data_IF_221969411251
#
_entry.id   IF_221969411251
#
_cell.length_a   1.000
_cell.length_b   1.000
_cell.length_c   1.000
_cell.angle_alpha   90.00
_cell.angle_beta   90.00
_cell.angle_gamma   90.00
#
_symmetry.space_group_name_H-M   'P 1'
#
loop_
_entity.id
_entity.type
_entity.pdbx_description
1 polymer ?
#
# COMPACT_ATOMS: atom_id res chain seq x y z
N UNK A 1 11.91 0.37 -4.11
CA UNK A 1 11.25 -0.77 -3.32
C UNK A 1 10.23 -1.49 -5.07
N UNK A 2 10.23 -3.03 -4.69
CA UNK A 2 9.41 -3.32 -5.97
C UNK A 2 8.36 -4.15 -5.36
N UNK A 3 7.23 -4.45 -5.89
CA UNK A 3 6.15 -5.22 -5.07
C UNK A 3 6.56 -6.37 -6.08
N UNK A 4 6.97 -7.33 -5.78
CA UNK A 4 7.25 -8.71 -5.58
C UNK A 4 5.86 -9.80 -6.14
N UNK A 5 4.85 -9.87 -5.46
CA UNK A 5 3.42 -10.48 -5.72
C UNK A 5 2.26 -9.23 -5.40
N UNK A 6 1.24 -9.61 -5.96
CA UNK A 6 -0.12 -9.28 -5.53
C UNK A 6 -1.11 -10.11 -5.46
N UNK A 7 -1.85 -9.80 -4.45
CA UNK A 7 -2.36 -11.04 -3.61
C UNK A 7 -3.79 -9.93 -3.98
N UNK A 8 -5.36 -10.22 -4.64
CA UNK A 8 -6.66 -9.92 -4.41
C UNK A 8 -7.73 -10.79 -4.06
N UNK A 9 -8.36 -10.42 -2.90
CA UNK A 9 -9.90 -10.62 -2.52
C UNK A 9 -10.86 -10.76 -3.34
N UNK A 10 -11.57 -12.13 -3.83
CA UNK A 10 -12.60 -11.90 -4.49
C UNK A 10 -13.87 -11.42 -4.02
N UNK A 11 -13.95 -11.89 -2.66
CA UNK A 11 -14.93 -11.35 -1.67
C UNK A 11 -16.01 -9.77 -2.15
N UNK A 12 -16.90 -9.71 -1.35
CA UNK A 12 -17.71 -8.15 -1.17
C UNK A 12 -16.91 -6.77 -1.26
N UNK A 13 -15.92 -7.49 -0.44
CA UNK A 13 -14.76 -6.14 0.05
C UNK A 13 -13.46 -6.35 -0.45
N UNK A 14 -13.67 -5.78 -2.14
CA UNK A 14 -12.35 -5.72 -2.63
C UNK A 14 -11.77 -5.56 -2.06
N UNK A 15 -10.31 -6.15 -1.21
CA UNK A 15 -8.72 -5.85 -1.13
C UNK A 15 -7.44 -6.85 -1.16
N UNK A 16 -7.04 -6.05 -1.61
CA UNK A 16 -5.26 -6.07 -2.43
C UNK A 16 -4.62 -6.03 -1.55
N UNK A 17 -3.33 -7.30 -1.54
CA UNK A 17 -2.56 -7.43 -0.65
C UNK A 17 -1.08 -7.14 -1.28
N UNK A 18 -0.05 -6.41 -1.45
CA UNK A 18 0.90 -6.12 -1.54
C UNK A 18 2.49 -6.86 -0.99
N UNK A 19 2.68 -7.96 -1.78
CA UNK A 19 4.48 -8.80 -1.41
C UNK A 19 5.31 -7.83 -1.60
N UNK A 20 6.11 -7.16 -1.33
CA UNK A 20 7.44 -6.36 -1.12
C UNK A 20 8.50 -7.26 -1.13
N UNK A 21 9.45 -7.30 -2.17
CA UNK A 21 10.84 -7.32 -2.17
C UNK A 21 11.20 -8.06 -0.87
N UNK A 22 11.34 -7.14 0.30
CA UNK A 22 12.25 -7.16 1.38
C UNK A 22 11.33 -8.38 2.81
N UNK A 23 10.10 -8.58 1.69
CA UNK A 23 9.32 -9.58 2.76
C UNK A 23 7.76 -9.18 3.20
N UNK A 24 7.85 -7.55 3.70
CA UNK A 24 6.67 -6.49 4.05
C UNK A 24 5.66 -7.03 2.95
N UNK A 25 4.62 -7.28 3.88
CA UNK A 25 3.15 -7.45 2.94
C UNK A 25 1.92 -6.14 3.24
N UNK A 26 1.97 -5.42 3.00
CA UNK A 26 0.70 -4.32 2.57
C UNK A 26 -0.86 -4.41 2.46
N UNK A 27 -1.68 -4.42 2.98
CA UNK A 27 -2.86 -4.42 2.21
C UNK A 27 -3.40 -3.03 2.13
N UNK A 28 -4.09 -2.93 0.94
CA UNK A 28 -5.17 -1.90 0.64
C UNK A 28 -6.54 -2.59 0.71
N UNK A 29 -7.02 -1.96 2.01
CA UNK A 29 -8.71 -2.17 1.85
C UNK A 29 -9.57 -0.84 1.44
N UNK A 30 -10.62 -1.52 0.66
CA UNK A 30 -11.68 -1.05 -0.06
C UNK A 30 -12.14 0.25 1.02
N UNK A 31 -12.97 1.45 0.54
CA UNK A 31 -13.90 2.42 1.59
C UNK A 31 -14.59 1.62 2.29
N UNK A 32 -15.27 0.86 1.62
CA UNK A 32 -16.17 0.04 2.85
C UNK A 32 -15.83 -0.73 4.03
N UNK A 33 -14.89 -1.45 3.27
CA UNK A 33 -14.42 -2.22 4.76
C UNK A 33 -13.82 -0.59 5.61
N UNK A 34 -13.02 0.04 5.41
CA UNK A 34 -12.53 1.28 6.14
C UNK A 34 -13.76 1.96 6.72
N UNK A 35 -14.97 2.46 6.33
CA UNK A 35 -16.05 2.62 6.97
C UNK A 35 -16.65 2.06 8.20
N UNK A 36 -16.69 0.59 7.89
CA UNK A 36 -17.65 -0.42 8.54
C UNK A 36 -16.83 -0.59 10.15
N UNK A 37 -15.63 -1.15 9.67
CA UNK A 37 -14.85 -1.53 11.13
C UNK A 37 -13.66 -0.70 10.61
N UNK A 38 -13.74 0.98 10.78
CA UNK A 38 -12.83 1.62 11.19
C UNK A 38 -11.60 1.87 11.05
N UNK A 39 -11.21 0.91 10.01
CA UNK A 39 -9.62 0.63 9.86
C UNK A 39 -9.06 1.46 8.76
N UNK A 40 -7.76 1.76 9.11
CA UNK A 40 -6.86 2.67 7.70
C UNK A 40 -7.19 1.97 6.35
N UNK A 41 -7.07 2.77 5.44
CA UNK A 41 -7.14 1.85 4.18
C UNK A 41 -5.92 1.30 3.76
N UNK A 42 -4.69 1.85 4.31
CA UNK A 42 -3.04 1.36 3.48
C UNK A 42 -2.55 1.11 5.53
N UNK A 43 -2.43 -0.64 5.50
CA UNK A 43 -1.91 -0.92 6.70
C UNK A 43 -0.95 -2.29 6.36
N UNK A 44 0.07 -2.57 7.49
CA UNK A 44 0.64 -3.75 7.17
C UNK A 44 0.07 -4.80 7.41
N UNK A 45 0.24 -6.16 7.28
CA UNK A 45 -0.33 -7.71 7.54
C UNK A 45 1.13 -8.26 8.05
N UNK A 46 0.73 -9.45 8.69
CA UNK A 46 1.96 -10.10 8.89
C UNK A 46 1.83 -11.53 7.59
N UNK A 47 0.20 -11.61 7.43
CA UNK A 47 0.39 -13.05 6.75
C UNK A 47 -0.48 -12.35 5.53
N UNK A 48 -0.95 -13.49 4.49
CA UNK A 48 -1.71 -13.31 3.27
C UNK A 48 -2.97 -14.51 3.89
N UNK A 49 -3.81 -13.93 4.15
CA UNK A 49 -5.52 -14.34 4.24
C UNK A 49 -5.27 -15.54 3.54
N UNK A 50 -5.86 -16.42 3.68
CA UNK A 50 -6.62 -17.82 2.42
C UNK A 50 -7.55 -17.43 1.72
N UNK A 51 -8.32 -16.48 1.65
CA UNK A 51 -9.32 -16.26 1.05
C UNK A 51 -8.99 -15.10 -0.27
N UNK A 52 -7.47 -14.88 -0.37
CA UNK A 52 -6.82 -14.35 -1.38
C UNK A 52 -5.82 -15.02 -2.59
N UNK A 53 -5.92 -14.91 -3.57
CA UNK A 53 -5.42 -15.00 -4.59
C UNK A 53 -4.65 -14.33 -5.24
N UNK A 54 -3.70 -15.14 -5.60
CA UNK A 54 -2.09 -14.58 -6.46
C UNK A 54 -2.71 -14.26 -7.31
N UNK A 55 -2.35 -12.90 -7.92
CA UNK A 55 -3.08 -12.55 -9.35
C UNK A 55 -1.32 -11.66 -10.03
N UNK A 56 -1.35 -12.22 -11.48
CA UNK A 56 -0.21 -11.47 -11.91
C UNK A 56 -0.56 -10.19 -13.31
N UNK A 57 -0.68 -9.17 -12.50
CA UNK A 57 -0.22 -7.51 -12.82
C UNK A 57 0.60 -7.00 -12.48
N UNK A 58 0.83 -5.99 -13.45
CA UNK A 58 1.24 -5.03 -12.84
C UNK A 58 0.70 -3.88 -12.06
N UNK A 59 0.93 -2.99 -10.93
CA UNK A 59 0.35 -1.91 -10.45
C UNK A 59 -0.15 -0.79 -11.45
N UNK A 60 -1.15 -0.53 -11.29
CA UNK A 60 -1.46 0.89 -11.54
C UNK A 60 -0.82 2.07 -10.98
N UNK A 61 -0.88 2.47 -11.77
CA UNK A 61 -0.14 4.20 -11.33
C UNK A 61 -0.68 5.16 -9.80
N UNK A 62 -2.05 4.66 -9.38
CA UNK A 62 -2.72 4.90 -8.46
C UNK A 62 -2.58 4.68 -7.43
N UNK A 63 -2.36 2.54 -7.05
CA UNK A 63 -1.84 2.04 -6.68
C UNK A 63 0.03 2.32 -5.85
N UNK A 64 0.69 2.22 -7.02
CA UNK A 64 1.88 2.98 -6.82
C UNK A 64 2.24 3.72 -6.05
N UNK A 65 1.46 5.17 -6.36
CA UNK A 65 1.17 6.05 -5.79
C UNK A 65 0.85 6.45 -4.21
N UNK A 66 -0.18 5.48 -4.39
CA UNK A 66 -0.50 4.96 -2.81
C UNK A 66 0.67 4.55 -1.77
N UNK A 67 0.93 3.17 -2.63
CA UNK A 67 2.18 2.77 -1.82
C UNK A 67 3.15 3.15 -1.31
N UNK A 68 3.75 3.99 -1.94
CA UNK A 68 4.73 4.55 -1.98
C UNK A 68 4.46 5.72 -0.68
N UNK A 69 3.55 6.69 -0.87
CA UNK A 69 3.07 7.67 0.15
C UNK A 69 2.48 6.77 1.47
N UNK A 70 2.29 5.87 1.77
CA UNK A 70 2.10 4.70 2.82
C UNK A 70 3.89 4.55 3.65
N UNK A 71 4.45 3.90 2.75
CA UNK A 71 5.83 3.62 3.12
C UNK A 71 7.15 4.89 3.21
N UNK A 72 6.54 5.76 2.49
CA UNK A 72 7.37 7.04 2.90
C UNK A 72 6.43 7.91 4.24
N UNK A 73 5.48 7.30 4.76
CA UNK A 73 4.61 7.95 6.14
C UNK A 73 5.18 7.21 7.34
N UNK A 74 5.37 5.61 7.36
CA UNK A 74 5.74 5.41 8.25
C UNK A 74 7.25 5.24 8.26
N UNK A 75 8.38 5.74 7.14
CA UNK A 75 9.77 6.00 7.35
C UNK A 75 9.72 7.86 7.22
N UNK A 76 10.48 8.45 8.89
CA UNK A 76 10.53 9.81 8.86
C UNK A 76 11.54 10.66 8.50
N UNK A 77 12.18 9.46 8.23
CA UNK A 77 14.02 10.09 7.41
C UNK A 77 13.14 10.00 5.46
N UNK A 78 12.25 9.82 5.54
CA UNK A 78 11.82 9.84 3.45
C UNK A 78 11.35 11.03 3.50
N UNK A 79 10.56 11.12 4.47
CA UNK A 79 9.37 12.60 4.41
C UNK A 79 10.62 13.52 4.44
N UNK A 80 11.37 13.60 5.24
CA UNK A 80 12.00 15.03 5.32
C UNK A 80 13.21 14.96 4.03
N UNK A 81 13.52 14.51 3.44
CA UNK A 81 13.95 14.24 1.92
C UNK A 81 13.39 14.72 1.08
N UNK A 82 12.21 14.63 1.16
CA UNK A 82 10.68 15.22 0.42
C UNK A 82 10.82 16.47 0.73
N UNK A 83 10.10 16.78 1.43
CA UNK A 83 10.27 18.27 2.20
C UNK A 83 11.48 19.27 1.77
N UNK A 84 12.68 18.51 1.32
CA UNK A 84 13.59 19.58 0.82
C UNK A 84 13.33 20.12 -0.41
N UNK A 85 12.96 19.15 -1.16
CA UNK A 85 13.15 19.32 -2.62
C UNK A 85 11.86 20.44 -2.91
N UNK A 86 10.93 20.29 -2.18
CA UNK A 86 9.90 21.27 -2.45
C UNK A 86 10.55 22.76 -1.80
N UNK A 87 10.84 22.72 -0.82
CA UNK A 87 11.49 24.12 0.26
C UNK A 87 12.43 24.67 -1.17
N UNK A 88 12.92 24.70 -2.21
CA UNK A 88 13.60 24.66 -2.91
C UNK A 88 13.04 25.79 -4.02
N UNK A 89 11.55 25.26 -4.83
CA UNK A 89 10.51 26.34 -5.85
C UNK A 89 10.22 27.05 -4.91
N UNK A 90 10.15 27.41 -3.25
CA UNK A 90 9.43 28.22 -2.92
C UNK A 90 10.21 29.60 -2.69
N UNK A 91 10.99 29.27 -2.99
CA UNK A 91 11.90 30.98 -3.49
C UNK A 91 11.94 31.45 -4.61
#
# INVERSE_FOLDING_TARGET
MKVKRIYENQGENKEVIYLLENGNKIIQRSAATVSKFNLNKWDEVNFVPASFQEVFRDLSAEEEEGLKAFLLREDPSIWKRIKKMFSRFAK
#
